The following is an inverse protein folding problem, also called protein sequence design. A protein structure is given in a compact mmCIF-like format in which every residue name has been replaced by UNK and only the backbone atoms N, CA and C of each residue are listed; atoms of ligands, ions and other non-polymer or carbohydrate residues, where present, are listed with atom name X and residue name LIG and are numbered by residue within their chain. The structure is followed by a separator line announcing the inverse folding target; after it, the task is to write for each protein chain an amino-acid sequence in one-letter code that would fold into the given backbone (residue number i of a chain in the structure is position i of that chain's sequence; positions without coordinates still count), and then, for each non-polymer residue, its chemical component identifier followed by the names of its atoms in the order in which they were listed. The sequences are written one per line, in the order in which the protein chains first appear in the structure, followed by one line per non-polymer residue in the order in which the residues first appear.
data_IF_195740859353
#
_entry.id   IF_195740859353
#
_cell.length_a   1.000
_cell.length_b   1.000
_cell.length_c   1.000
_cell.angle_alpha   90.00
_cell.angle_beta   90.00
_cell.angle_gamma   90.00
#
_symmetry.space_group_name_H-M   'P 1'
#
loop_
_entity.id
_entity.type
_entity.pdbx_description
1 polymer ?
#
# COMPACT_ATOMS: atom_id res chain seq x y z
N UNK A 1 -12.05 41.89 -16.94
CA UNK A 1 -12.16 41.12 -16.81
C UNK A 1 -11.11 40.34 -16.46
N UNK A 2 -11.34 39.34 -15.48
CA UNK A 2 -10.23 38.40 -14.80
C UNK A 2 -10.14 37.43 -15.53
N UNK A 3 -9.01 36.64 -16.15
CA UNK A 3 -9.02 35.50 -17.32
C UNK A 3 -8.66 34.75 -16.45
N UNK A 4 -9.30 33.29 -16.00
CA UNK A 4 -8.70 32.55 -15.33
C UNK A 4 -8.09 31.34 -16.14
N UNK A 5 -6.79 30.78 -16.34
CA UNK A 5 -6.12 29.91 -16.22
C UNK A 5 -6.67 28.59 -16.26
N UNK A 6 -6.71 27.61 -17.15
CA UNK A 6 -7.20 26.41 -16.38
C UNK A 6 -5.92 25.61 -16.42
N UNK A 7 -5.46 25.16 -14.91
CA UNK A 7 -4.71 24.59 -14.39
C UNK A 7 -5.16 23.05 -14.86
N UNK A 8 -3.65 22.12 -15.08
CA UNK A 8 -3.97 20.80 -15.52
C UNK A 8 -4.45 20.12 -14.27
N UNK A 9 -5.63 19.43 -14.05
CA UNK A 9 -5.87 18.42 -12.72
C UNK A 9 -4.35 17.20 -13.03
N UNK A 10 -4.22 17.54 -11.21
CA UNK A 10 -3.10 17.24 -10.80
C UNK A 10 -3.15 15.70 -11.27
N UNK A 11 -1.77 15.18 -11.31
CA UNK A 11 -1.89 13.75 -11.85
C UNK A 11 -2.07 13.08 -10.12
N UNK A 12 -2.98 11.99 -10.94
CA UNK A 12 -3.99 11.06 -9.59
C UNK A 12 -2.76 10.40 -8.79
N UNK A 13 -2.86 10.26 -7.79
CA UNK A 13 -2.12 9.53 -6.53
C UNK A 13 -2.60 7.94 -6.77
N UNK A 14 -1.88 6.94 -7.31
CA UNK A 14 -2.52 6.06 -6.91
C UNK A 14 -0.98 4.77 -6.48
N UNK A 15 -2.12 3.63 -5.31
CA UNK A 15 -1.11 2.79 -4.96
C UNK A 15 -1.69 1.48 -5.42
N UNK A 16 -0.53 0.49 -6.42
CA UNK A 16 -1.16 -0.84 -6.36
C UNK A 16 -0.97 -2.17 -5.66
N UNK A 17 -2.02 -2.26 -4.98
CA UNK A 17 -1.61 -3.77 -4.37
C UNK A 17 -0.67 -4.50 -5.12
N UNK A 18 0.37 -5.07 -4.50
CA UNK A 18 1.49 -6.29 -5.28
C UNK A 18 0.95 -7.57 -5.27
N UNK A 19 -0.06 -7.68 -4.71
CA UNK A 19 -0.27 -9.35 -4.51
C UNK A 19 -2.04 -9.72 -5.43
N UNK A 20 -2.64 -8.57 -5.31
CA UNK A 20 -3.75 -8.99 -6.46
C UNK A 20 -4.20 -7.34 -7.56
N UNK A 21 -2.78 -6.72 -7.90
CA UNK A 21 -2.62 -5.80 -9.13
C UNK A 21 -4.13 -4.59 -8.70
N UNK A 22 -4.68 -4.85 -7.91
CA UNK A 22 -6.20 -3.42 -8.36
C UNK A 22 -5.18 -2.18 -7.51
N UNK A 23 -5.20 -1.29 -8.42
CA UNK A 23 -4.99 0.41 -8.40
C UNK A 23 -6.23 0.86 -7.23
N UNK A 24 -5.38 1.85 -5.71
CA UNK A 24 -6.51 2.30 -5.10
C UNK A 24 -6.05 4.04 -5.18
N UNK A 25 -7.17 4.94 -5.49
CA UNK A 25 -7.00 6.27 -4.81
C UNK A 25 -6.84 6.77 -3.81
N UNK A 26 -5.74 7.57 -3.75
CA UNK A 26 -4.97 8.51 -2.48
C UNK A 26 -5.77 9.29 -2.28
N UNK A 27 -6.06 10.09 -3.14
CA UNK A 27 -6.24 11.48 -3.08
C UNK A 27 -7.87 11.77 -2.89
N UNK A 28 -8.70 10.77 -3.48
CA UNK A 28 -10.40 10.57 -3.13
C UNK A 28 -10.76 10.76 -1.43
N UNK A 29 -10.05 10.68 -0.75
CA UNK A 29 -10.25 10.04 0.61
C UNK A 29 -10.94 8.47 0.61
N UNK A 30 -10.39 7.81 -0.59
CA UNK A 30 -10.56 7.01 -0.07
C UNK A 30 -10.17 5.72 1.39
N UNK A 31 -10.96 5.59 1.96
CA UNK A 31 -10.70 4.73 3.42
C UNK A 31 -10.03 3.77 2.85
N UNK A 32 -10.10 3.28 1.68
CA UNK A 32 -9.27 1.54 1.41
C UNK A 32 -8.14 1.99 1.46
N UNK A 33 -7.65 3.37 1.13
CA UNK A 33 -6.13 3.14 0.23
C UNK A 33 -5.62 3.39 1.95
N UNK A 34 -6.06 4.02 2.95
CA UNK A 34 -5.31 4.14 4.05
C UNK A 34 -4.92 3.18 4.71
N UNK A 35 -5.92 1.74 4.86
CA UNK A 35 -5.78 0.54 5.09
C UNK A 35 -4.43 -0.55 5.31
N UNK A 36 -3.70 0.25 3.53
CA UNK A 36 -2.77 -0.62 3.36
C UNK A 36 -1.36 -1.03 4.34
N UNK A 37 -1.14 -2.51 4.07
CA UNK A 37 -0.06 -2.07 4.73
C UNK A 37 1.36 -2.36 3.85
N UNK A 38 2.15 -1.26 4.47
CA UNK A 38 3.92 -1.27 3.47
C UNK A 38 4.85 -1.54 3.91
N UNK A 39 5.82 -2.63 3.50
CA UNK A 39 6.99 -3.37 4.06
C UNK A 39 7.89 -2.51 2.88
N UNK A 40 8.93 -1.81 3.91
CA UNK A 40 10.12 -1.43 3.50
C UNK A 40 11.51 -1.33 4.43
N UNK A 41 12.33 -2.53 4.12
CA UNK A 41 12.88 -2.32 4.80
C UNK A 41 14.28 -3.38 4.21
N UNK A 42 15.51 -3.49 4.65
CA UNK A 42 16.75 -4.01 4.27
C UNK A 42 17.00 -5.38 5.69
N UNK A 43 17.07 -6.50 4.71
CA UNK A 43 17.25 -8.05 5.11
C UNK A 43 18.44 -8.02 5.83
N UNK A 44 18.85 -8.92 7.02
CA UNK A 44 20.19 -9.41 7.56
C UNK A 44 20.94 -10.07 6.42
N UNK A 45 21.93 -10.58 7.18
CA UNK A 45 22.74 -11.78 6.53
C UNK A 45 22.66 -13.10 6.91
N UNK A 46 22.19 -13.21 5.61
CA UNK A 46 21.56 -14.48 5.29
C UNK A 46 20.07 -15.21 5.36
N UNK A 47 19.57 -13.39 5.00
CA UNK A 47 18.04 -13.05 5.56
C UNK A 47 17.18 -14.09 4.38
N UNK A 48 16.07 -15.04 4.43
CA UNK A 48 14.95 -15.79 3.97
C UNK A 48 14.61 -14.75 3.25
N UNK A 49 14.39 -13.53 2.84
CA UNK A 49 14.03 -12.64 2.49
C UNK A 49 15.11 -12.14 1.05
N UNK A 50 16.77 -13.09 1.19
CA UNK A 50 17.89 -12.27 0.17
C UNK A 50 18.84 -12.12 1.53
N UNK A 51 20.33 -12.16 0.81
CA UNK A 51 21.32 -11.70 1.73
C UNK A 51 21.75 -9.99 1.07
N UNK A 52 21.27 -9.38 2.18
CA UNK A 52 21.46 -8.11 2.50
C UNK A 52 20.42 -7.47 1.77
N UNK A 53 19.16 -8.01 1.17
CA UNK A 53 18.41 -7.33 -0.18
C UNK A 53 17.23 -6.26 0.42
N UNK A 54 17.30 -5.64 -0.03
CA UNK A 54 15.92 -4.21 -0.36
C UNK A 54 14.79 -4.95 -0.42
N UNK A 55 13.94 -4.77 0.41
CA UNK A 55 12.37 -5.53 0.37
C UNK A 55 11.47 -4.40 0.55
N UNK A 56 10.38 -4.58 -0.84
CA UNK A 56 9.81 -3.47 -0.39
C UNK A 56 8.43 -4.12 -1.21
N UNK A 57 7.35 -3.77 -0.48
CA UNK A 57 5.82 -4.50 -0.81
C UNK A 57 4.73 -3.74 -0.34
N UNK A 58 3.49 -3.14 -0.81
CA UNK A 58 2.26 -2.55 -0.61
C UNK A 58 0.73 -3.61 -0.64
N UNK A 59 0.48 -4.06 0.42
CA UNK A 59 -0.65 -4.48 0.19
C UNK A 59 -1.91 -4.21 0.82
N UNK A 60 -3.08 -4.47 0.22
CA UNK A 60 -4.05 -3.87 0.66
C UNK A 60 -5.10 -4.60 1.60
N UNK A 61 -5.88 -4.35 2.47
CA UNK A 61 -6.05 -5.39 3.84
C UNK A 61 -7.06 -6.32 3.86
N UNK A 62 -7.68 -6.28 2.39
CA UNK A 62 -8.45 -7.68 1.85
C UNK A 62 -6.91 -8.42 1.72
N UNK A 63 -5.96 -8.54 1.06
CA UNK A 63 -4.83 -9.75 0.45
C UNK A 63 -4.15 -10.12 1.91
N UNK A 64 -4.03 -8.73 2.87
CA UNK A 64 -3.20 -9.28 3.97
C UNK A 64 -4.03 -10.17 4.94
N UNK A 65 -5.85 -9.66 5.06
CA UNK A 65 -6.19 -10.46 5.83
C UNK A 65 -6.29 -11.88 5.68
N UNK A 66 -6.52 -12.13 3.93
CA UNK A 66 -6.16 -13.82 3.55
C UNK A 66 -4.64 -14.08 3.81
N UNK A 67 -3.38 -13.84 3.82
CA UNK A 67 -2.72 -13.92 4.20
C UNK A 67 -2.47 -14.64 5.65
N UNK A 68 -3.20 -13.58 6.65
CA UNK A 68 -2.51 -13.78 8.23
C UNK A 68 -3.84 -14.61 8.82
N UNK A 69 -4.82 -14.38 8.15
CA UNK A 69 -6.26 -14.71 8.94
C UNK A 69 -6.09 -15.99 9.74
N UNK A 70 -5.52 -16.88 9.62
CA UNK A 70 -5.42 -18.01 10.38
C UNK A 70 -4.35 -18.10 11.59
N UNK A 71 -3.43 -16.98 11.87
CA UNK A 71 -2.16 -16.72 12.59
C UNK A 71 -2.72 -15.36 13.58
N UNK A 72 -3.30 -15.02 12.88
CA UNK A 72 -4.04 -13.27 13.65
C UNK A 72 -4.68 -13.80 15.15
N UNK A 73 -4.37 -12.74 16.04
CA UNK A 73 -5.31 -12.90 17.12
C UNK A 73 -5.93 -11.49 17.46
N UNK A 74 -7.43 -11.67 17.49
CA UNK A 74 -8.20 -10.23 17.71
C UNK A 74 -7.78 -9.99 19.36
N UNK A 75 -7.59 -8.67 19.58
CA UNK A 75 -7.24 -8.50 20.85
C UNK A 75 -8.94 -7.39 21.00
N UNK A 76 -9.84 -7.66 21.57
CA UNK A 76 -11.17 -6.72 21.76
C UNK A 76 -10.98 -6.54 23.20
N UNK A 77 -10.92 -5.21 23.55
CA UNK A 77 -11.19 -4.47 24.93
C UNK A 77 -12.13 -5.27 25.65
#
# INVERSE_FOLDING_TARGET
MIKYEEVPALAKSLIVCDVCGKEFDVDSNDLEAQEFLHIDFIGGYASVFGDESHIQCDICQHCLLKMIKDYMRRIDD
#
